data_IF_661826653648
#
_entry.id   IF_661826653648
#
_cell.length_a   1.000
_cell.length_b   1.000
_cell.length_c   1.000
_cell.angle_alpha   90.00
_cell.angle_beta   90.00
_cell.angle_gamma   90.00
#
_symmetry.space_group_name_H-M   'P 1'
#
loop_
_entity.id
_entity.type
_entity.pdbx_description
1 polymer ?
#
# COMPACT_ATOMS: atom_id res chain seq x y z
N UNK A 1 -3.99 0.92 -51.58
CA UNK A 1 -3.33 0.38 -50.77
C UNK A 1 -2.93 0.83 -49.47
N UNK A 2 -2.61 1.98 -49.66
CA UNK A 2 -2.57 3.25 -48.34
C UNK A 2 -3.85 3.24 -47.14
N UNK A 3 -4.91 3.22 -47.76
CA UNK A 3 -6.16 3.52 -46.57
C UNK A 3 -6.34 1.74 -46.23
N UNK A 4 -6.14 0.80 -47.04
CA UNK A 4 -6.22 -0.56 -46.56
C UNK A 4 -5.16 -0.98 -45.33
N UNK A 5 -3.97 -0.24 -45.30
CA UNK A 5 -3.28 -0.34 -43.75
C UNK A 5 -3.37 -0.04 -42.95
N UNK A 6 -4.10 1.17 -43.04
CA UNK A 6 -4.78 2.73 -42.45
C UNK A 6 -5.67 1.93 -40.80
N UNK A 7 -6.65 1.32 -41.78
CA UNK A 7 -7.84 0.72 -41.26
C UNK A 7 -7.41 -0.37 -40.93
N UNK A 8 -6.46 -1.40 -40.97
CA UNK A 8 -6.10 -2.18 -39.93
C UNK A 8 -5.45 -1.81 -38.78
N UNK A 9 -4.65 -1.01 -38.90
CA UNK A 9 -3.76 -0.26 -38.11
C UNK A 9 -4.75 0.39 -36.95
N UNK A 10 -6.40 0.56 -37.47
CA UNK A 10 -7.20 1.54 -36.44
C UNK A 10 -7.73 0.30 -35.81
N UNK A 11 -8.27 -0.66 -36.22
CA UNK A 11 -8.58 -2.25 -35.56
C UNK A 11 -8.08 -2.58 -34.68
N UNK A 12 -6.59 -3.04 -35.11
CA UNK A 12 -5.35 -3.68 -33.95
C UNK A 12 -5.41 -2.50 -32.56
N UNK A 13 -5.63 -1.23 -33.15
CA UNK A 13 -5.37 -0.59 -32.11
C UNK A 13 -7.15 -0.59 -31.20
N UNK A 14 -7.77 -0.17 -31.72
CA UNK A 14 -9.28 -0.82 -31.15
C UNK A 14 -9.40 -2.41 -30.50
N UNK A 15 -8.86 -3.18 -31.18
CA UNK A 15 -8.50 -4.47 -30.42
C UNK A 15 -7.63 -4.38 -29.47
N UNK A 16 -6.94 -3.63 -29.24
CA UNK A 16 -5.68 -3.51 -28.11
C UNK A 16 -6.39 -2.72 -26.66
N UNK A 17 -7.31 -1.54 -27.14
CA UNK A 17 -8.27 -0.95 -26.39
C UNK A 17 -8.97 -1.79 -25.57
N UNK A 18 -9.86 -2.27 -26.56
CA UNK A 18 -10.95 -3.30 -25.99
C UNK A 18 -10.13 -4.48 -25.06
N UNK A 19 -8.83 -5.22 -25.12
CA UNK A 19 -8.23 -5.73 -24.48
C UNK A 19 -7.78 -5.17 -23.19
N UNK A 20 -7.33 -4.07 -23.12
CA UNK A 20 -6.96 -3.45 -21.98
C UNK A 20 -7.78 -3.03 -21.42
N UNK A 21 -8.80 -2.64 -21.70
CA UNK A 21 -10.28 -2.20 -21.10
C UNK A 21 -11.12 -3.56 -20.24
N UNK A 22 -10.80 -4.77 -21.28
CA UNK A 22 -11.32 -6.06 -20.61
C UNK A 22 -10.17 -7.32 -19.25
N UNK A 23 -8.90 -6.67 -19.56
CA UNK A 23 -8.08 -6.94 -18.22
C UNK A 23 -8.03 -6.66 -17.07
N UNK A 24 -8.36 -7.38 -16.56
CA UNK A 24 -8.52 -7.13 -14.88
C UNK A 24 -7.19 -6.57 -14.08
N UNK A 25 -7.30 -5.88 -13.31
CA UNK A 25 -5.90 -4.93 -12.72
C UNK A 25 -6.11 -5.44 -11.61
N UNK A 26 -4.72 -6.15 -11.10
CA UNK A 26 -4.36 -6.14 -9.64
C UNK A 26 -3.72 -4.73 -8.91
N UNK A 27 -4.66 -4.98 -8.02
CA UNK A 27 -3.85 -3.34 -6.98
C UNK A 27 -3.82 -3.96 -5.63
N UNK A 28 -2.59 -3.50 -5.22
CA UNK A 28 -1.91 -4.30 -4.22
C UNK A 28 -1.86 -3.03 -2.77
N UNK A 29 -2.24 -2.80 -2.17
CA UNK A 29 -2.73 -2.24 -1.33
C UNK A 29 -1.83 -2.57 0.59
N UNK A 30 -0.45 -2.00 -0.05
CA UNK A 30 0.36 -1.98 1.54
C UNK A 30 -0.16 -1.08 2.45
N UNK A 31 -0.50 -1.27 3.99
CA UNK A 31 -0.52 -0.40 4.62
C UNK A 31 0.43 -0.75 5.85
N UNK A 32 1.29 0.23 6.42
CA UNK A 32 2.32 0.23 7.24
C UNK A 32 1.76 0.95 8.68
N UNK A 33 1.01 0.56 9.58
CA UNK A 33 0.56 1.25 10.77
C UNK A 33 1.45 1.37 12.15
N UNK A 34 2.33 2.17 12.14
CA UNK A 34 2.70 2.63 13.21
C UNK A 34 2.10 2.31 15.21
N UNK A 35 2.33 1.50 15.29
CA UNK A 35 1.90 0.82 16.94
C UNK A 35 2.98 1.05 18.10
N UNK A 36 3.95 2.36 17.56
CA UNK A 36 4.75 2.79 18.43
C UNK A 36 3.90 3.34 19.89
N UNK A 37 4.72 3.77 20.72
CA UNK A 37 4.33 4.10 22.11
C UNK A 37 3.80 5.95 21.98
N UNK A 38 4.62 6.84 20.97
CA UNK A 38 4.21 8.47 20.83
C UNK A 38 2.50 8.23 19.86
N UNK A 39 2.54 7.70 19.51
CA UNK A 39 1.09 7.25 18.57
C UNK A 39 -0.37 7.14 19.33
N UNK A 40 -0.03 6.54 21.23
CA UNK A 40 -1.50 7.02 22.15
C UNK A 40 -1.57 7.84 22.10
N UNK A 41 -1.26 9.28 22.04
CA UNK A 41 -1.55 10.65 21.93
C UNK A 41 -2.41 10.83 20.79
N UNK A 42 -2.36 9.74 19.77
CA UNK A 42 -3.30 10.53 18.50
C UNK A 42 -3.92 8.47 18.08
N UNK A 43 -4.27 8.16 18.87
CA UNK A 43 -4.79 6.78 18.62
C UNK A 43 -6.30 6.55 18.30
N UNK A 44 -6.89 7.63 18.36
CA UNK A 44 -8.09 7.98 18.01
C UNK A 44 -8.26 8.16 16.38
N UNK A 45 -7.44 9.19 16.00
CA UNK A 45 -7.03 9.33 14.33
C UNK A 45 -6.52 8.71 13.30
N UNK A 46 -5.24 7.98 14.55
CA UNK A 46 -4.65 6.58 13.40
C UNK A 46 -5.43 5.75 13.24
N UNK A 47 -6.75 5.41 14.34
CA UNK A 47 -7.84 4.55 14.09
C UNK A 47 -8.47 4.37 12.88
N UNK A 48 -9.18 6.16 12.92
CA UNK A 48 -9.89 6.58 12.13
C UNK A 48 -9.34 6.83 10.38
N UNK A 49 -8.44 7.32 10.50
CA UNK A 49 -7.12 7.04 9.14
C UNK A 49 -7.55 5.58 8.71
N UNK A 50 -6.80 5.25 9.59
CA UNK A 50 -6.93 3.82 9.04
C UNK A 50 -8.10 3.20 8.08
N UNK A 51 -9.15 2.67 9.05
CA UNK A 51 -10.25 2.62 8.74
C UNK A 51 -11.11 3.72 7.57
N UNK A 52 -11.06 4.56 7.21
CA UNK A 52 -11.29 5.08 6.13
C UNK A 52 -10.56 5.15 4.65
N UNK A 53 -9.17 4.33 5.18
CA UNK A 53 -8.20 4.04 3.80
C UNK A 53 -8.63 2.70 4.12
N UNK A 54 -9.13 1.95 4.39
CA UNK A 54 -9.71 0.49 4.31
C UNK A 54 -11.20 0.22 3.46
N UNK A 55 -12.24 1.45 4.26
CA UNK A 55 -13.25 1.72 3.22
C UNK A 55 -13.28 2.07 1.89
N UNK A 56 -12.11 2.89 1.64
CA UNK A 56 -12.00 4.05 0.29
C UNK A 56 -11.65 2.90 -0.55
N UNK A 57 -10.40 1.85 -0.29
CA UNK A 57 -10.28 0.43 -1.00
C UNK A 57 -11.20 -0.31 -1.26
N UNK A 58 -12.33 -0.89 -0.19
CA UNK A 58 -13.39 -1.67 -0.59
C UNK A 58 -14.32 -0.63 -1.36
N UNK A 59 -14.44 0.36 -1.32
CA UNK A 59 -15.48 1.11 -2.18
C UNK A 59 -14.81 1.15 -3.56
N UNK A 60 -13.74 1.06 -3.56
CA UNK A 60 -13.09 1.51 -5.03
C UNK A 60 -13.16 -0.07 -6.06
N UNK A 61 -13.04 -1.47 -5.17
CA UNK A 61 -13.42 -2.75 -5.42
C UNK A 61 -14.55 -3.05 -6.07
N UNK A 62 -16.08 -2.70 -4.91
CA UNK A 62 -17.01 -2.13 -5.64
C UNK A 62 -17.50 -1.41 -7.24
N UNK A 63 -16.51 -0.48 -6.79
CA UNK A 63 -16.95 0.84 -8.24
C UNK A 63 -16.45 0.03 -9.33
N UNK A 64 -15.48 -0.51 -9.14
CA UNK A 64 -14.41 -0.52 -10.37
C UNK A 64 -14.25 -2.30 -10.84
N UNK A 65 -15.42 -2.70 -11.40
CA UNK A 65 -15.78 -4.28 -12.10
C UNK A 65 -13.92 -4.53 -12.35
N UNK A 66 -13.54 -4.17 -13.02
CA UNK A 66 -12.36 -4.58 -13.70
C UNK A 66 -10.92 -4.10 -12.79
N UNK A 67 -11.22 -4.11 -11.35
CA UNK A 67 -9.99 -4.24 -10.20
C UNK A 67 -10.24 -5.14 -9.64
N UNK A 68 -9.17 -5.98 -9.02
CA UNK A 68 -9.10 -6.57 -8.27
C UNK A 68 -8.08 -6.13 -6.86
N UNK A 69 -8.63 -5.20 -6.19
CA UNK A 69 -7.67 -5.27 -4.82
C UNK A 69 -7.60 -5.90 -3.67
N UNK A 70 -6.39 -5.52 -3.34
CA UNK A 70 -5.19 -6.91 -2.48
C UNK A 70 -5.09 -5.49 -1.33
N UNK A 71 -5.19 -5.94 -0.03
CA UNK A 71 -4.84 -5.27 1.11
C UNK A 71 -4.11 -6.59 1.54
N UNK A 72 -2.52 -5.84 2.55
CA UNK A 72 -1.53 -6.19 3.40
C UNK A 72 -1.48 -5.27 3.82
N UNK A 73 -1.92 -5.46 4.99
CA UNK A 73 -2.19 -4.89 6.66
C UNK A 73 -0.63 -4.98 7.33
N UNK A 74 0.43 -4.16 7.87
CA UNK A 74 1.46 -4.63 9.29
C UNK A 74 1.23 -3.51 10.27
N UNK A 75 1.03 -3.75 11.34
CA UNK A 75 1.62 -2.80 12.61
C UNK A 75 2.85 -3.37 13.35
N UNK A 76 3.51 -2.32 13.69
CA UNK A 76 4.88 -2.46 14.16
C UNK A 76 5.43 -1.55 15.19
N UNK A 77 6.18 -2.34 15.99
CA UNK A 77 6.99 -1.69 17.22
C UNK A 77 8.14 -2.27 17.58
N UNK A 78 8.97 -1.79 18.25
CA UNK A 78 10.14 -2.54 18.64
C UNK A 78 9.73 -3.77 18.92
N UNK A 79 9.03 -4.18 19.50
CA UNK A 79 8.83 -6.27 20.31
C UNK A 79 8.20 -6.45 19.23
N UNK A 80 7.59 -6.33 17.80
CA UNK A 80 7.09 -7.17 16.93
C UNK A 80 6.60 -6.07 15.66
N UNK A 81 6.69 -6.88 14.39
CA UNK A 81 6.00 -6.62 13.21
C UNK A 81 5.52 -7.43 13.05
N UNK A 82 3.81 -7.31 13.06
CA UNK A 82 2.66 -8.08 12.99
C UNK A 82 1.63 -7.43 11.69
N UNK A 83 1.68 -9.05 10.99
CA UNK A 83 1.11 -8.61 9.93
C UNK A 83 -0.69 -8.96 10.31
N UNK A 84 -1.13 -8.13 9.54
CA UNK A 84 -3.07 -8.58 10.43
C UNK A 84 -3.49 -8.82 9.20
N UNK A 85 -3.75 -8.04 8.19
CA UNK A 85 -3.50 -9.06 6.55
C UNK A 85 -2.86 -9.07 5.82
N UNK A 86 -2.88 -10.10 4.91
CA UNK A 86 -1.87 -10.69 3.84
C UNK A 86 -2.64 -10.78 2.54
N UNK A 87 -2.28 -9.84 1.86
CA UNK A 87 -2.70 -10.27 0.57
C UNK A 87 -4.41 -10.28 0.80
N UNK A 88 -4.94 -9.93 1.25
CA UNK A 88 -6.13 -10.20 1.83
C UNK A 88 -7.56 -9.65 0.31
N UNK A 89 -8.24 -10.11 0.18
CA UNK A 89 -9.28 -9.67 -0.93
C UNK A 89 -10.26 -8.91 -0.46
N UNK A 90 -10.17 -7.28 -1.05
CA UNK A 90 -10.63 -6.02 -0.54
C UNK A 90 -12.17 -6.36 0.32
N UNK A 91 -12.90 -7.27 -0.14
CA UNK A 91 -14.20 -7.50 0.29
C UNK A 91 -14.24 -8.49 1.37
N UNK A 92 -13.10 -8.93 1.92
CA UNK A 92 -12.64 -10.01 3.19
C UNK A 92 -12.46 -8.91 4.58
N UNK A 93 -12.03 -7.94 4.05
CA UNK A 93 -11.08 -6.87 4.92
C UNK A 93 -12.36 -6.15 6.05
N UNK A 94 -12.01 -6.11 6.98
CA UNK A 94 -12.54 -5.62 8.40
C UNK A 94 -12.04 -4.30 8.81
N UNK A 95 -12.77 -3.16 9.59
CA UNK A 95 -11.91 -2.10 10.06
C UNK A 95 -11.13 -2.96 11.94
N UNK A 96 -10.57 -1.98 11.82
CA UNK A 96 -9.50 -2.29 13.06
C UNK A 96 -10.50 -1.76 14.25
N UNK A 97 -10.27 -2.69 15.56
CA UNK A 97 -11.03 -2.35 16.54
C UNK A 97 -9.82 -1.42 17.14
N UNK A 98 -10.55 0.08 17.85
CA UNK A 98 -9.29 0.37 19.02
C UNK A 98 -8.83 -0.20 19.79
N UNK A 99 -9.44 -1.64 20.11
CA UNK A 99 -8.74 -2.54 21.32
C UNK A 99 -7.70 -3.06 20.72
N UNK A 100 -7.94 -3.81 19.57
CA UNK A 100 -6.80 -4.44 18.92
C UNK A 100 -5.53 -3.39 18.70
N UNK A 101 -5.46 -1.91 18.31
CA UNK A 101 -4.57 -1.24 18.58
C UNK A 101 -3.66 -0.75 20.19
N UNK A 102 -2.89 -1.33 20.26
CA UNK A 102 -2.34 -1.03 21.60
C UNK A 102 -0.58 -0.51 21.72
N UNK A 103 -0.64 0.83 20.93
CA UNK A 103 0.69 1.55 20.88
C UNK A 103 1.60 1.47 22.26
N UNK A 104 2.73 1.20 21.57
CA UNK A 104 3.78 0.90 22.88
C UNK A 104 5.20 0.81 22.27
N UNK A 105 6.38 0.84 22.72
CA UNK A 105 7.60 0.82 22.97
C UNK A 105 7.98 1.52 21.75
N UNK A 106 9.27 1.59 21.16
CA UNK A 106 9.32 2.44 20.19
C UNK A 106 9.10 2.27 19.03
N UNK A 107 10.00 3.02 18.01
CA UNK A 107 9.86 3.25 16.34
C UNK A 107 10.38 2.61 15.53
N UNK A 108 11.04 1.27 15.06
CA UNK A 108 11.64 1.02 14.00
C UNK A 108 11.01 1.12 12.37
N UNK A 109 10.98 2.43 12.18
CA UNK A 109 10.20 2.76 11.00
C UNK A 109 10.89 2.05 9.85
N UNK A 110 11.63 2.26 9.61
CA UNK A 110 13.14 1.86 8.74
C UNK A 110 12.99 0.52 8.29
N UNK A 111 13.12 -0.28 9.09
CA UNK A 111 13.26 -1.94 9.30
C UNK A 111 11.58 -2.22 8.82
N UNK A 112 10.56 -1.83 9.47
CA UNK A 112 9.34 -2.22 9.43
C UNK A 112 8.91 -1.66 7.72
N UNK A 113 9.29 -0.30 7.22
CA UNK A 113 9.03 -0.19 5.46
C UNK A 113 9.91 -1.25 4.80
N UNK A 114 11.39 -1.58 5.22
CA UNK A 114 12.38 -2.60 4.45
C UNK A 114 11.75 -3.33 4.51
N UNK A 115 11.13 -4.31 5.38
CA UNK A 115 10.67 -5.80 5.43
C UNK A 115 9.07 -5.61 4.93
N UNK A 116 8.30 -4.81 5.05
CA UNK A 116 7.17 -4.94 4.23
C UNK A 116 7.06 -4.79 2.36
N UNK A 117 8.10 -3.84 2.18
CA UNK A 117 8.39 -3.85 0.78
C UNK A 117 8.97 -4.71 0.00
N UNK A 118 10.27 -5.53 0.78
CA UNK A 118 10.80 -6.74 0.44
C UNK A 118 10.40 -8.13 0.45
N UNK A 119 9.09 -8.17 1.26
CA UNK A 119 8.10 -9.22 1.33
C UNK A 119 6.98 -8.93 -0.05
N UNK A 120 6.37 -7.97 -0.10
CA UNK A 120 5.56 -7.73 -1.06
C UNK A 120 6.11 -7.67 -2.59
N UNK A 121 7.38 -7.15 -2.64
CA UNK A 121 7.76 -7.39 -4.13
C UNK A 121 8.05 -8.60 -4.74
N UNK A 122 7.80 -10.22 -3.51
CA UNK A 122 7.83 -11.30 -3.54
C UNK A 122 6.80 -11.44 -4.18
N UNK A 123 6.03 -10.90 -4.51
CA UNK A 123 4.88 -11.72 -4.47
C UNK A 123 4.08 -10.80 -5.67
N UNK A 124 4.68 -9.40 -6.39
CA UNK A 124 4.04 -8.70 -6.83
C UNK A 124 4.71 -8.52 -8.61
N UNK A 125 4.15 -8.08 -8.83
CA UNK A 125 4.23 -8.30 -11.09
C UNK A 125 4.66 -7.28 -11.24
N UNK A 126 5.36 -6.60 -12.43
CA UNK A 126 6.33 -5.53 -12.73
C UNK A 126 4.49 -4.85 -13.39
N UNK A 127 3.73 -5.20 -13.99
CA UNK A 127 2.52 -5.00 -14.49
C UNK A 127 1.21 -4.59 -13.44
N UNK A 128 1.59 -5.20 -12.03
CA UNK A 128 0.55 -4.81 -11.26
C UNK A 128 1.04 -3.46 -10.60
N UNK A 129 -0.54 -3.23 -10.14
CA UNK A 129 -0.31 -1.58 -9.55
C UNK A 129 -0.05 -1.55 -7.90
N UNK A 130 1.13 -1.04 -7.00
CA UNK A 130 1.10 -1.02 -5.93
C UNK A 130 1.11 0.27 -5.03
N UNK A 131 0.02 0.68 -4.13
CA UNK A 131 -0.33 1.73 -3.60
C UNK A 131 0.30 1.35 -2.17
N UNK A 132 1.15 2.20 -1.43
CA UNK A 132 1.88 2.19 -0.41
C UNK A 132 0.99 3.26 0.70
N UNK A 133 0.85 2.52 1.71
CA UNK A 133 0.51 3.92 2.39
C UNK A 133 1.36 3.91 4.22
N UNK A 134 1.78 4.65 4.54
CA UNK A 134 2.37 5.28 5.66
C UNK A 134 1.77 5.50 6.70
N UNK A 135 1.27 5.18 7.88
CA UNK A 135 0.59 6.18 9.13
C UNK A 135 1.57 5.84 10.33
N UNK A 136 1.61 7.29 10.65
CA UNK A 136 2.83 7.31 11.53
C UNK A 136 2.94 8.58 11.99
N UNK A 137 3.65 8.82 13.15
CA UNK A 137 3.71 10.51 13.84
C UNK A 137 5.45 10.67 13.47
N UNK A 138 6.06 9.74 12.68
CA UNK A 138 7.23 10.31 11.83
C UNK A 138 8.39 10.03 12.57
N UNK A 139 9.03 10.17 13.73
CA UNK A 139 9.91 9.45 14.76
C UNK A 139 10.36 8.29 14.99
N UNK A 140 11.46 7.95 13.81
CA UNK A 140 12.05 6.74 13.49
C UNK A 140 13.37 6.61 14.69
N UNK A 141 13.35 6.12 15.61
CA UNK A 141 14.29 5.86 16.37
C UNK A 141 14.91 4.60 17.14
N UNK A 142 14.44 3.31 16.46
CA UNK A 142 14.53 1.68 16.81
C UNK A 142 15.48 1.14 15.37
N UNK A 143 15.14 1.34 14.34
CA UNK A 143 15.35 0.40 13.16
C UNK A 143 16.82 -0.07 13.29
N UNK A 144 17.27 -0.91 13.06
CA UNK A 144 18.83 -2.05 13.01
C UNK A 144 18.88 -2.18 11.71
N UNK A 145 18.04 -2.67 10.92
CA UNK A 145 18.57 -3.68 9.40
C UNK A 145 18.61 -2.71 8.78
N UNK A 146 17.35 -1.93 8.52
CA UNK A 146 17.71 -0.79 7.34
C UNK A 146 18.06 0.63 7.54
N UNK A 147 18.74 1.36 7.41
CA UNK A 147 19.17 2.91 7.29
C UNK A 147 18.14 3.70 6.34
N UNK A 148 18.11 4.94 7.17
CA UNK A 148 17.12 5.88 6.64
C UNK A 148 17.50 5.68 4.88
N UNK A 149 18.75 6.28 4.36
CA UNK A 149 19.44 6.33 2.96
C UNK A 149 19.06 5.16 2.29
N UNK A 150 19.15 3.72 2.81
CA UNK A 150 18.60 2.48 2.03
C UNK A 150 17.19 2.10 1.75
N UNK A 151 16.39 3.00 2.66
CA UNK A 151 14.78 3.19 2.66
C UNK A 151 14.56 4.36 1.68
N UNK A 152 15.35 5.21 1.61
CA UNK A 152 15.16 6.31 0.69
C UNK A 152 15.40 5.96 -0.79
N UNK A 153 16.39 5.11 -1.14
CA UNK A 153 17.08 4.45 -2.19
C UNK A 153 15.63 3.61 -2.86
N UNK A 154 15.50 2.70 -1.93
CA UNK A 154 14.54 1.59 -2.04
C UNK A 154 12.93 1.96 -2.80
N UNK A 155 12.41 3.21 -1.59
CA UNK A 155 11.05 4.12 -2.47
C UNK A 155 11.41 4.62 -3.42
N UNK A 156 12.47 5.35 -3.91
CA UNK A 156 12.54 5.86 -5.27
C UNK A 156 12.81 4.74 -6.25
N UNK A 157 13.33 3.93 -6.00
CA UNK A 157 13.74 2.46 -7.02
C UNK A 157 12.22 1.94 -7.20
N UNK A 158 11.64 1.76 -6.21
CA UNK A 158 10.12 1.62 -6.85
C UNK A 158 8.87 2.73 -6.92
N UNK A 159 9.00 3.48 -6.75
CA UNK A 159 8.43 4.52 -7.52
C UNK A 159 8.59 5.00 -9.07
N UNK A 160 9.85 4.47 -9.47
CA UNK A 160 10.52 4.65 -10.90
C UNK A 160 9.39 3.20 -11.52
N UNK A 161 9.27 2.45 -11.32
CA UNK A 161 8.57 1.12 -11.35
C UNK A 161 6.97 1.24 -11.61
N UNK A 162 6.77 2.70 -11.26
CA UNK A 162 5.07 2.87 -11.17
C UNK A 162 4.53 2.73 -9.72
N UNK A 163 5.17 2.65 -8.69
CA UNK A 163 4.73 2.50 -7.12
C UNK A 163 4.37 3.99 -6.47
N UNK A 164 3.38 3.86 -5.99
CA UNK A 164 2.49 5.43 -5.22
C UNK A 164 2.96 4.92 -3.71
N UNK A 165 3.56 5.88 -2.82
CA UNK A 165 3.71 6.01 -1.68
C UNK A 165 2.87 7.32 -1.08
N UNK A 166 2.21 7.54 0.01
CA UNK A 166 1.23 8.34 0.46
C UNK A 166 1.88 8.40 2.02
N UNK A 167 1.60 9.59 2.60
CA UNK A 167 2.10 9.47 4.11
C UNK A 167 1.10 10.14 4.88
N UNK A 168 0.01 9.35 6.13
CA UNK A 168 -0.88 10.14 6.99
C UNK A 168 -0.04 10.28 8.21
N UNK A 169 0.28 11.39 8.40
CA UNK A 169 1.39 12.14 9.98
C UNK A 169 -0.04 12.54 10.66
N UNK A 170 0.40 12.49 11.85
CA UNK A 170 -0.28 12.79 12.55
C UNK A 170 0.51 14.03 13.15
N UNK A 171 0.15 15.57 13.16
CA UNK A 171 0.33 16.82 13.66
C UNK A 171 2.42 17.13 12.00
N UNK A 172 1.34 17.12 11.10
CA UNK A 172 2.62 18.23 10.33
C UNK A 172 1.22 19.72 10.06
N UNK A 173 1.60 20.44 11.14
CA UNK A 173 1.46 21.80 10.96
C UNK A 173 2.60 22.66 9.99
#
# INVERSE_FOLDING_TARGET
MKLLLSSKSMIERIIQEIENKTMEKKIYNLIILDESGSMQSIKPQAITGLNETLQTIKSAQEKFENQSHYVTLVSFNTSRVKTIYDCCPANRIQELNKDDYLPNAGTPLYDAIGISLTQLMAGVKDEDNVLVTIITDGYENASREYSGKAIFQLIEGLKVKGWIFTYIGANQD
#
